data_IF_975680558704
#
_entry.id   IF_975680558704
#
_cell.length_a   1.000
_cell.length_b   1.000
_cell.length_c   1.000
_cell.angle_alpha   90.00
_cell.angle_beta   90.00
_cell.angle_gamma   90.00
#
_symmetry.space_group_name_H-M   'P 1'
#
loop_
_entity.id
_entity.type
_entity.pdbx_description
1 polymer ?
#
# COMPACT_ATOMS: atom_id res chain seq x y z
N UNK A 1 -18.46 -12.51 -32.64
CA UNK A 1 -17.65 -12.47 -31.70
C UNK A 1 -16.27 -13.78 -32.43
N UNK A 2 -15.41 -12.97 -32.62
CA UNK A 2 -13.90 -13.79 -33.65
C UNK A 2 -13.17 -15.03 -32.60
N UNK A 3 -12.65 -15.86 -33.19
CA UNK A 3 -12.54 -16.85 -31.96
C UNK A 3 -11.11 -16.62 -31.49
N UNK A 4 -10.54 -15.18 -31.69
CA UNK A 4 -9.53 -14.71 -30.67
C UNK A 4 -10.13 -13.94 -29.31
N UNK A 5 -11.05 -13.38 -29.84
CA UNK A 5 -12.31 -12.83 -28.45
C UNK A 5 -12.62 -13.78 -27.22
N UNK A 6 -13.46 -14.96 -28.09
CA UNK A 6 -13.37 -16.11 -27.21
C UNK A 6 -12.14 -16.62 -25.87
N UNK A 7 -10.93 -16.83 -26.56
CA UNK A 7 -10.04 -17.38 -25.93
C UNK A 7 -9.58 -16.18 -25.39
N UNK A 8 -9.67 -14.89 -25.67
CA UNK A 8 -9.09 -14.09 -24.22
C UNK A 8 -10.08 -14.06 -22.93
N UNK A 9 -11.44 -14.43 -23.32
CA UNK A 9 -12.68 -14.58 -22.82
C UNK A 9 -12.74 -15.59 -21.50
N UNK A 10 -12.29 -17.00 -22.43
CA UNK A 10 -12.52 -18.25 -21.61
C UNK A 10 -11.12 -17.84 -20.35
N UNK A 11 -9.85 -17.44 -21.12
CA UNK A 11 -8.83 -17.29 -19.92
C UNK A 11 -9.03 -16.23 -18.63
N UNK A 12 -9.81 -14.88 -19.27
CA UNK A 12 -10.02 -14.46 -17.87
C UNK A 12 -10.99 -15.03 -17.00
N UNK A 13 -11.82 -15.80 -17.50
CA UNK A 13 -13.29 -16.59 -16.42
C UNK A 13 -11.97 -17.84 -16.16
N UNK A 14 -11.33 -18.57 -16.36
CA UNK A 14 -10.08 -19.70 -15.81
C UNK A 14 -9.65 -18.71 -14.90
N UNK A 15 -9.26 -17.50 -15.39
CA UNK A 15 -8.31 -16.83 -14.23
C UNK A 15 -9.32 -16.89 -12.91
N UNK A 16 -10.45 -16.33 -12.99
CA UNK A 16 -11.74 -15.53 -12.35
C UNK A 16 -11.87 -16.56 -11.13
N UNK A 17 -12.34 -17.93 -11.90
CA UNK A 17 -12.56 -19.17 -11.60
C UNK A 17 -10.99 -19.70 -10.20
N UNK A 18 -10.29 -19.68 -10.79
CA UNK A 18 -9.30 -20.14 -9.83
C UNK A 18 -8.99 -19.75 -8.22
N UNK A 19 -9.61 -18.03 -8.21
CA UNK A 19 -9.84 -16.81 -6.85
C UNK A 19 -11.05 -17.29 -6.36
N UNK A 20 -11.61 -18.25 -6.34
CA UNK A 20 -13.04 -18.56 -5.91
C UNK A 20 -12.68 -19.26 -4.26
N UNK A 21 -12.49 -18.42 -3.39
CA UNK A 21 -12.09 -18.69 -1.81
C UNK A 21 -13.07 -19.70 -1.24
N UNK A 22 -12.95 -20.82 -1.15
CA UNK A 22 -13.68 -22.11 -0.59
C UNK A 22 -14.70 -21.60 0.65
N UNK A 23 -15.51 -20.89 0.63
CA UNK A 23 -16.46 -20.91 1.74
C UNK A 23 -16.07 -22.86 2.48
N UNK A 24 -15.04 -22.01 3.67
CA UNK A 24 -14.84 -23.60 4.92
C UNK A 24 -16.07 -23.41 5.64
N UNK A 25 -17.09 -24.08 5.39
CA UNK A 25 -18.15 -24.17 6.58
C UNK A 25 -17.51 -25.49 7.71
N UNK A 26 -16.55 -25.42 8.43
CA UNK A 26 -16.53 -25.72 9.72
C UNK A 26 -16.37 -25.53 10.97
N UNK A 27 -17.22 -25.91 11.83
CA UNK A 27 -17.54 -25.24 13.11
C UNK A 27 -17.52 -23.76 13.41
N UNK A 28 -18.40 -22.98 13.84
CA UNK A 28 -18.71 -21.51 14.80
C UNK A 28 -17.10 -21.84 15.32
N UNK A 29 -16.31 -20.55 15.48
CA UNK A 29 -15.50 -19.93 16.51
C UNK A 29 -16.55 -20.03 17.98
N UNK A 30 -15.62 -20.51 19.07
CA UNK A 30 -16.04 -19.60 19.98
C UNK A 30 -16.22 -18.49 20.01
N UNK A 31 -17.19 -17.22 20.98
CA UNK A 31 -17.43 -15.98 20.96
C UNK A 31 -16.20 -15.36 21.68
N UNK A 32 -15.64 -14.33 20.83
CA UNK A 32 -14.43 -13.74 21.09
C UNK A 32 -14.86 -12.88 21.55
N UNK A 33 -14.73 -12.34 23.16
CA UNK A 33 -15.11 -11.60 23.63
C UNK A 33 -14.26 -10.34 23.38
N UNK A 34 -15.52 -9.50 22.20
CA UNK A 34 -14.71 -7.92 21.64
C UNK A 34 -13.88 -7.08 22.38
N UNK A 35 -13.20 -7.04 21.71
CA UNK A 35 -11.66 -5.98 22.89
C UNK A 35 -12.66 -4.31 22.73
N UNK A 36 -12.75 -3.90 24.07
CA UNK A 36 -13.38 -2.60 24.12
C UNK A 36 -12.90 -1.70 23.43
N UNK A 37 -13.60 -0.85 22.35
CA UNK A 37 -13.45 0.03 21.41
C UNK A 37 -12.32 1.48 21.98
N UNK A 38 -11.36 0.96 21.61
CA UNK A 38 -10.20 2.53 22.47
C UNK A 38 -10.62 3.72 21.15
N UNK A 39 -11.45 4.42 22.46
CA UNK A 39 -12.03 5.53 22.21
C UNK A 39 -11.38 6.61 20.84
N UNK A 40 -9.62 6.50 21.22
CA UNK A 40 -8.52 7.10 20.24
C UNK A 40 -8.58 6.42 19.23
N UNK A 41 -9.24 5.46 18.62
CA UNK A 41 -8.88 4.68 17.47
C UNK A 41 -10.16 4.79 16.71
N UNK A 42 -9.33 5.15 15.38
CA UNK A 42 -10.72 5.02 14.55
C UNK A 42 -11.93 4.33 13.78
N UNK A 43 -13.14 4.34 14.11
CA UNK A 43 -13.92 3.35 14.02
C UNK A 43 -13.86 2.19 12.50
N UNK A 44 -13.20 3.01 11.70
CA UNK A 44 -12.52 1.97 10.24
C UNK A 44 -11.72 1.28 10.60
N UNK A 45 -11.26 1.31 11.94
CA UNK A 45 -9.76 0.66 12.06
C UNK A 45 -10.38 -0.74 12.40
N UNK A 46 -11.09 -0.91 13.10
CA UNK A 46 -12.07 -2.14 13.51
C UNK A 46 -12.57 -3.06 13.12
N UNK A 47 -12.48 -2.92 11.78
CA UNK A 47 -12.48 -3.42 10.74
C UNK A 47 -11.05 -4.40 9.99
N UNK A 48 -9.95 -3.83 10.42
CA UNK A 48 -8.89 -4.60 10.51
C UNK A 48 -8.47 -5.82 11.35
N UNK A 49 -8.11 -7.06 10.91
CA UNK A 49 -7.84 -7.98 11.46
C UNK A 49 -6.59 -8.36 11.42
N UNK A 50 -6.29 -9.08 12.94
CA UNK A 50 -4.87 -9.90 12.85
C UNK A 50 -4.88 -11.33 12.38
N UNK A 51 -4.31 -12.07 11.67
CA UNK A 51 -4.09 -13.32 11.14
C UNK A 51 -2.57 -13.46 11.83
N UNK A 52 -2.94 -14.66 13.13
CA UNK A 52 -1.34 -14.65 13.54
C UNK A 52 -0.74 -15.86 12.37
N UNK A 53 0.38 -16.35 12.73
CA UNK A 53 1.43 -17.15 11.95
C UNK A 53 1.07 -17.47 10.37
N UNK A 54 1.00 -15.79 10.19
CA UNK A 54 0.86 -15.76 8.37
C UNK A 54 1.81 -14.74 7.86
N UNK A 55 2.53 -14.95 6.94
CA UNK A 55 2.98 -16.26 6.03
C UNK A 55 3.71 -17.23 6.48
N UNK A 56 3.94 -16.81 7.71
CA UNK A 56 4.76 -18.15 8.62
C UNK A 56 4.84 -17.89 10.30
N UNK A 57 4.83 -19.55 10.82
CA UNK A 57 4.77 -19.05 12.29
C UNK A 57 5.69 -17.84 13.58
N UNK A 58 4.64 -17.46 13.90
CA UNK A 58 5.10 -16.49 14.88
C UNK A 58 5.15 -14.76 14.29
N UNK A 59 4.67 -14.83 13.14
CA UNK A 59 4.28 -13.44 12.18
C UNK A 59 2.79 -13.08 12.57
N UNK A 60 2.62 -11.98 13.04
CA UNK A 60 1.06 -11.52 13.28
C UNK A 60 0.67 -10.87 11.78
N UNK A 61 -0.21 -10.70 11.09
CA UNK A 61 -0.36 -10.30 9.58
C UNK A 61 -1.44 -9.38 9.95
N UNK A 62 -1.35 -8.35 9.16
CA UNK A 62 -2.93 -6.84 9.71
C UNK A 62 -3.19 -7.24 8.00
N UNK A 63 -4.68 -8.02 8.62
CA UNK A 63 -5.22 -8.17 6.97
C UNK A 63 -6.60 -6.79 7.02
N UNK A 64 -6.21 -5.37 5.75
CA UNK A 64 -6.85 -4.71 5.43
C UNK A 64 -8.04 -4.58 4.72
N UNK A 65 -8.33 -6.12 4.19
CA UNK A 65 -9.20 -6.71 3.20
C UNK A 65 -10.65 -6.14 3.47
N UNK A 66 -10.82 -7.09 5.42
CA UNK A 66 -12.49 -5.99 5.70
C UNK A 66 -12.85 -4.77 5.55
N UNK A 67 -11.66 -4.32 5.74
CA UNK A 67 -11.68 -2.40 5.67
C UNK A 67 -11.75 -1.77 4.38
N UNK A 68 -11.28 -2.71 3.08
CA UNK A 68 -11.69 -2.55 1.97
C UNK A 68 -12.68 -2.44 1.04
N UNK A 69 -12.99 -3.32 1.76
CA UNK A 69 -14.71 -4.35 1.27
C UNK A 69 -15.92 -3.45 2.00
N UNK A 70 -15.82 -2.63 3.08
CA UNK A 70 -16.61 -1.98 3.47
C UNK A 70 -16.38 -0.38 3.02
N UNK A 71 -17.46 -0.01 2.08
CA UNK A 71 -17.53 1.05 1.39
C UNK A 71 -17.65 2.12 1.66
N UNK A 72 -17.72 2.24 3.60
CA UNK A 72 -18.10 3.33 4.19
C UNK A 72 -16.83 3.70 4.98
N UNK A 73 -16.20 2.41 5.73
CA UNK A 73 -14.82 2.35 6.35
C UNK A 73 -13.84 3.17 5.39
N UNK A 74 -14.09 2.12 4.05
CA UNK A 74 -12.54 2.74 3.64
C UNK A 74 -12.81 3.99 2.82
N UNK A 75 -13.70 4.53 2.85
CA UNK A 75 -14.03 6.30 2.53
C UNK A 75 -13.39 6.93 3.64
N UNK A 76 -14.12 6.69 4.93
CA UNK A 76 -13.63 7.06 6.14
C UNK A 76 -12.21 7.29 6.12
N UNK A 77 -11.65 5.85 5.88
CA UNK A 77 -10.16 5.90 6.09
C UNK A 77 -9.35 7.18 4.94
N UNK A 78 -9.74 6.83 3.70
CA UNK A 78 -8.89 7.62 2.97
C UNK A 78 -9.50 9.17 3.14
N UNK A 79 -10.14 9.36 3.72
CA UNK A 79 -10.40 10.83 4.26
C UNK A 79 -9.85 11.08 5.13
N UNK A 80 -9.25 10.64 6.15
CA UNK A 80 -8.10 10.29 7.25
C UNK A 80 -6.81 10.72 6.34
N UNK A 81 -6.44 9.55 5.46
CA UNK A 81 -5.09 9.38 5.00
C UNK A 81 -4.90 11.01 3.92
N UNK A 82 -5.57 11.27 3.50
CA UNK A 82 -5.79 12.51 2.54
C UNK A 82 -5.74 13.79 3.25
N UNK A 83 -6.40 14.06 4.78
CA UNK A 83 -6.13 15.08 5.41
C UNK A 83 -5.21 16.04 5.47
N UNK A 84 -4.01 15.36 5.84
CA UNK A 84 -2.15 15.49 5.92
C UNK A 84 -2.10 16.30 4.73
N UNK A 85 -2.88 16.37 3.40
CA UNK A 85 -1.91 16.21 2.03
C UNK A 85 -3.18 16.88 1.27
N UNK A 86 -4.28 17.72 1.92
CA UNK A 86 -4.94 18.55 1.16
C UNK A 86 -4.35 19.94 0.91
N UNK A 87 -4.45 20.72 0.01
CA UNK A 87 -3.49 21.61 -0.15
C UNK A 87 -1.93 21.71 -0.57
N UNK A 88 -1.38 20.58 -0.44
CA UNK A 88 0.10 20.13 -0.17
C UNK A 88 0.46 20.50 -1.02
N UNK A 89 -0.58 20.81 -2.42
CA UNK A 89 0.51 20.84 -3.82
C UNK A 89 1.17 19.23 -4.63
N UNK A 90 -0.63 18.78 -4.34
CA UNK A 90 0.30 17.19 -4.58
C UNK A 90 0.51 16.87 -6.17
N UNK A 91 1.34 16.60 -6.96
CA UNK A 91 0.98 16.12 -8.70
C UNK A 91 0.70 15.26 -8.89
N UNK A 92 1.70 14.09 -7.84
CA UNK A 92 1.31 12.96 -8.27
C UNK A 92 1.86 11.79 -6.91
N UNK A 93 0.77 10.62 -6.58
CA UNK A 93 0.70 9.61 -6.24
C UNK A 93 1.28 9.06 -6.38
N UNK A 94 2.49 8.01 -5.27
CA UNK A 94 3.67 7.13 -5.78
C UNK A 94 3.19 5.65 -5.13
N UNK A 95 2.39 4.63 -5.37
CA UNK A 95 1.71 3.80 -4.70
C UNK A 95 2.77 1.95 -5.09
N UNK A 96 3.35 1.75 -3.31
CA UNK A 96 3.95 0.56 -3.42
C UNK A 96 3.07 -0.78 -4.19
N UNK A 97 3.40 -1.77 -4.61
CA UNK A 97 3.15 -2.89 -4.75
C UNK A 97 2.86 -3.95 -3.79
N UNK A 98 2.01 -4.34 -3.23
CA UNK A 98 0.69 -4.37 -3.74
C UNK A 98 -0.37 -3.68 -3.16
N UNK A 99 -0.60 -3.48 -1.81
CA UNK A 99 -1.76 -2.65 -1.34
C UNK A 99 -1.52 -1.66 -1.41
N UNK A 100 -0.30 -0.73 -1.34
CA UNK A 100 -0.02 0.64 -2.00
C UNK A 100 -0.55 1.08 -3.00
N UNK A 101 -1.09 0.34 -3.79
CA UNK A 101 -2.17 0.96 -5.11
C UNK A 101 -3.05 1.23 -5.02
N UNK A 102 -3.67 0.00 -4.15
CA UNK A 102 -5.33 0.25 -3.57
C UNK A 102 -5.19 1.54 -3.35
N UNK A 103 -4.30 1.69 -1.95
CA UNK A 103 -4.73 3.19 -1.42
C UNK A 103 -4.24 4.46 -1.75
N UNK A 104 -3.33 3.86 -2.60
CA UNK A 104 -2.82 5.02 -3.79
C UNK A 104 -3.04 5.60 -4.54
N UNK A 105 -4.36 5.03 -5.34
CA UNK A 105 -4.76 4.89 -6.34
C UNK A 105 -6.30 5.67 -6.17
N UNK A 106 -6.57 5.44 -5.26
CA UNK A 106 -7.77 5.67 -4.61
C UNK A 106 -7.51 7.38 -3.76
N UNK A 107 -6.25 7.51 -3.63
CA UNK A 107 -5.93 8.69 -2.85
C UNK A 107 -5.22 9.47 -3.48
N UNK A 108 -5.06 9.40 -5.16
CA UNK A 108 -4.95 10.25 -6.12
C UNK A 108 -5.91 10.89 -6.28
N UNK A 109 -6.61 10.05 -6.93
CA UNK A 109 -8.24 10.39 -6.96
C UNK A 109 -9.04 11.36 -6.16
N UNK A 110 -8.82 11.56 -5.15
CA UNK A 110 -8.81 12.26 -3.64
C UNK A 110 -8.21 13.11 -3.78
N UNK A 111 -7.37 13.29 -3.89
CA UNK A 111 -6.01 14.61 -3.76
C UNK A 111 -6.43 15.56 -5.42
N UNK A 112 -7.18 14.75 -6.58
CA UNK A 112 -6.75 15.26 -7.67
C UNK A 112 -4.88 14.77 -7.91
N UNK A 113 -4.63 14.25 -8.06
CA UNK A 113 -3.35 13.78 -8.44
C UNK A 113 -3.09 12.79 -9.11
N UNK A 114 -2.34 13.09 -10.51
CA UNK A 114 -2.15 11.56 -10.91
C UNK A 114 -1.57 10.23 -9.82
N UNK A 115 -1.21 9.32 -10.71
CA UNK A 115 -1.14 7.81 -9.97
C UNK A 115 0.30 7.10 -10.88
N UNK A 116 1.40 6.61 -9.75
CA UNK A 116 2.63 5.82 -10.49
C UNK A 116 2.79 5.00 -9.83
N UNK A 117 2.87 3.63 -10.00
CA UNK A 117 2.96 2.76 -9.76
C UNK A 117 4.35 2.21 -9.68
N UNK A 118 4.85 2.04 -8.47
CA UNK A 118 6.02 1.52 -7.91
C UNK A 118 6.29 0.09 -7.89
N UNK A 119 6.88 -0.70 -8.46
CA UNK A 119 7.26 -2.11 -8.56
C UNK A 119 8.04 -3.03 -8.59
N UNK A 120 8.04 -4.73 -8.20
CA UNK A 120 9.02 -5.25 -8.19
C UNK A 120 9.61 -5.17 -9.84
N UNK A 121 10.87 -5.92 -9.45
CA UNK A 121 11.79 -6.32 -10.91
C UNK A 121 10.53 -6.77 -12.13
N UNK A 122 10.67 -6.23 -13.09
CA UNK A 122 10.13 -7.44 -14.37
C UNK A 122 8.49 -7.06 -14.36
N UNK A 123 7.89 -6.19 -13.65
CA UNK A 123 6.64 -5.78 -13.95
C UNK A 123 6.18 -4.83 -14.21
N UNK A 124 7.26 -3.79 -15.04
CA UNK A 124 7.21 -2.21 -15.12
C UNK A 124 7.48 -2.38 -17.00
N UNK A 125 6.60 -2.18 -18.12
CA UNK A 125 7.02 -1.83 -19.80
C UNK A 125 7.92 -0.83 -19.72
N UNK A 126 8.85 -0.61 -20.62
CA UNK A 126 9.80 0.14 -21.07
C UNK A 126 10.59 0.28 -20.09
N UNK A 127 11.71 1.47 -20.34
CA UNK A 127 12.90 1.33 -19.47
C UNK A 127 12.05 2.26 -18.00
N UNK A 128 13.41 1.90 -16.68
CA UNK A 128 12.71 1.52 -15.82
C UNK A 128 14.38 2.11 -14.52
N UNK A 129 13.88 2.84 -13.82
CA UNK A 129 14.62 2.95 -13.03
C UNK A 129 14.99 2.12 -11.66
N UNK A 130 15.98 1.23 -11.40
CA UNK A 130 16.03 0.29 -10.11
C UNK A 130 16.67 1.17 -8.59
N UNK A 131 16.02 1.22 -7.49
CA UNK A 131 16.50 0.92 -6.13
C UNK A 131 16.61 -0.06 -5.58
N UNK A 132 17.75 -0.70 -4.89
CA UNK A 132 18.08 -1.86 -4.28
C UNK A 132 18.10 -1.66 -2.53
N UNK A 133 17.17 -2.52 -1.51
CA UNK A 133 17.19 -2.48 -0.54
C UNK A 133 17.56 -3.42 0.42
N UNK A 134 18.08 -3.16 1.48
CA UNK A 134 17.87 -4.90 2.12
C UNK A 134 16.57 -5.25 2.94
N UNK A 135 16.47 -6.26 3.11
CA UNK A 135 15.29 -6.86 4.17
C UNK A 135 16.47 -7.73 5.78
N UNK A 136 15.34 -7.92 6.13
CA UNK A 136 15.65 -9.02 7.51
C UNK A 136 16.67 -10.01 6.44
N UNK A 137 15.90 -10.71 5.23
CA UNK A 137 16.57 -11.78 5.37
C UNK A 137 17.00 -11.34 4.02
N UNK A 138 17.97 -10.63 2.92
CA UNK A 138 18.31 -10.78 1.75
C UNK A 138 18.33 -8.98 1.25
N UNK A 139 17.92 -9.05 -0.16
CA UNK A 139 17.90 -7.56 -0.74
C UNK A 139 16.93 -8.01 -1.54
N UNK A 140 15.86 -7.09 -1.90
CA UNK A 140 14.72 -6.44 -2.85
C UNK A 140 15.42 -5.32 -4.06
N UNK A 141 14.53 -5.04 -4.60
CA UNK A 141 14.49 -3.95 -5.42
C UNK A 141 12.93 -3.53 -5.93
N UNK A 142 13.11 -2.35 -6.07
CA UNK A 142 12.20 -1.61 -6.16
C UNK A 142 12.28 -0.72 -7.64
N UNK A 143 11.00 -0.98 -8.45
CA UNK A 143 11.34 0.03 -9.99
C UNK A 143 10.09 0.99 -9.96
N UNK A 144 10.76 2.20 -10.99
CA UNK A 144 10.16 3.25 -11.25
C UNK A 144 10.08 3.24 -12.80
N UNK A 145 8.94 3.44 -13.75
CA UNK A 145 9.41 3.80 -14.77
C UNK A 145 10.33 5.31 -15.14
N UNK A 146 11.21 5.15 -15.66
CA UNK A 146 12.18 6.28 -16.26
C UNK A 146 11.52 7.73 -16.63
N UNK A 147 10.29 7.61 -16.80
CA UNK A 147 9.14 8.98 -17.87
C UNK A 147 8.45 9.04 -16.63
N UNK A 148 8.12 8.63 -15.44
CA UNK A 148 6.75 8.60 -14.39
C UNK A 148 6.72 9.65 -14.21
N UNK A 149 7.67 10.63 -13.79
CA UNK A 149 7.73 11.88 -12.93
C UNK A 149 8.95 12.53 -13.88
N UNK A 150 8.82 14.10 -13.62
CA UNK A 150 9.79 15.08 -13.99
C UNK A 150 10.54 16.05 -13.04
N UNK A 151 11.42 16.14 -12.82
CA UNK A 151 12.24 17.80 -11.68
C UNK A 151 10.75 18.69 -11.68
N UNK A 152 10.95 18.83 -10.47
CA UNK A 152 10.26 19.52 -9.59
C UNK A 152 8.54 19.00 -9.52
N UNK A 153 8.43 17.70 -9.84
CA UNK A 153 7.01 17.03 -9.48
C UNK A 153 6.59 16.53 -8.09
N UNK A 154 5.97 17.10 -7.17
CA UNK A 154 5.50 16.84 -6.45
C UNK A 154 5.11 15.50 -5.78
N UNK A 155 6.01 14.31 -5.36
CA UNK A 155 5.29 13.09 -5.07
C UNK A 155 5.16 12.65 -3.97
N UNK A 156 3.67 12.08 -3.31
CA UNK A 156 3.63 11.21 -2.45
C UNK A 156 3.84 10.23 -2.56
N UNK A 157 4.11 9.03 -1.57
CA UNK A 157 4.63 7.97 -1.45
C UNK A 157 3.56 7.31 -0.64
N UNK A 158 3.08 6.16 -0.94
CA UNK A 158 1.64 5.56 -0.16
C UNK A 158 1.96 3.89 -0.40
N UNK A 159 2.38 3.47 1.36
CA UNK A 159 2.08 2.02 1.24
C UNK A 159 1.18 1.78 2.66
N UNK A 160 0.31 0.36 2.54
CA UNK A 160 -0.13 0.06 3.71
C UNK A 160 0.56 0.11 5.70
N UNK A 161 1.80 -0.93 4.88
CA UNK A 161 2.73 -1.01 6.77
C UNK A 161 4.17 -0.08 6.09
N UNK A 162 4.53 0.75 7.45
CA UNK A 162 6.06 0.46 7.54
C UNK A 162 6.37 -0.07 8.57
N UNK A 163 7.08 -0.74 8.13
CA UNK A 163 7.89 -2.05 8.81
C UNK A 163 9.16 -1.72 9.35
N UNK A 164 10.05 -2.08 8.59
CA UNK A 164 11.65 -2.10 8.43
C UNK A 164 11.97 -0.88 7.71
N UNK A 165 11.59 0.03 6.84
CA UNK A 165 10.96 1.26 6.11
C UNK A 165 12.29 1.28 4.85
N UNK A 166 13.11 -0.14 4.78
CA UNK A 166 13.46 -0.05 3.16
C UNK A 166 12.66 0.15 2.52
N UNK A 167 11.78 -0.49 1.92
CA UNK A 167 10.63 0.00 0.68
C UNK A 167 10.63 1.33 0.69
N UNK A 168 10.32 1.74 1.78
CA UNK A 168 9.56 3.25 1.72
C UNK A 168 11.11 4.10 1.05
N UNK A 169 12.09 3.66 2.11
CA UNK A 169 13.00 4.63 1.30
C UNK A 169 13.90 4.31 0.02
N UNK A 170 13.79 3.17 -0.32
CA UNK A 170 14.04 3.24 -1.78
C UNK A 170 13.17 4.07 -2.88
N UNK A 171 11.81 3.94 -2.45
CA UNK A 171 10.84 4.15 -3.16
C UNK A 171 11.50 5.90 -3.28
N UNK A 172 11.94 6.86 -2.14
CA UNK A 172 12.03 8.33 -1.80
C UNK A 172 13.17 8.55 -2.56
N UNK A 173 14.39 7.47 -2.65
CA UNK A 173 15.32 7.41 -3.63
C UNK A 173 15.20 7.68 -5.08
N UNK A 174 14.21 6.57 -5.63
CA UNK A 174 13.83 6.53 -7.07
C UNK A 174 12.90 8.00 -7.15
N UNK A 175 12.29 8.65 -6.34
CA UNK A 175 11.93 9.56 -6.60
C UNK A 175 12.66 10.82 -6.65
N UNK A 176 13.57 10.75 -5.87
CA UNK A 176 14.75 12.13 -6.02
C UNK A 176 16.16 11.85 -7.09
N UNK A 177 16.00 10.45 -7.17
CA UNK A 177 16.87 10.13 -8.53
C UNK A 177 15.95 10.73 -9.87
N UNK A 178 14.48 11.11 -9.96
CA UNK A 178 14.01 11.76 -11.34
C UNK A 178 14.24 13.37 -11.20
N UNK A 179 14.70 13.47 -9.83
CA UNK A 179 14.83 15.32 -9.59
C UNK A 179 13.58 15.65 -9.34
N UNK A 180 12.13 14.75 -8.94
CA UNK A 180 11.07 15.02 -8.31
C UNK A 180 11.56 15.79 -6.64
N UNK A 181 10.27 16.31 -6.22
CA UNK A 181 10.33 16.90 -4.80
C UNK A 181 9.51 15.86 -4.74
N UNK A 182 10.16 15.21 -2.72
CA UNK A 182 9.14 14.08 -2.23
C UNK A 182 8.88 15.02 -1.31
N UNK A 183 7.56 14.75 -1.32
CA UNK A 183 6.45 15.62 -0.60
C UNK A 183 6.38 14.85 0.82
N UNK A 184 6.35 14.11 0.63
CA UNK A 184 6.16 13.27 2.00
C UNK A 184 5.39 11.52 1.45
N UNK A 185 5.32 10.97 3.08
CA UNK A 185 4.67 9.88 2.92
C UNK A 185 3.59 9.11 3.28
N UNK A 186 2.62 8.78 2.96
CA UNK A 186 1.30 8.34 3.83
C UNK A 186 1.22 7.20 3.91
N UNK A 187 1.14 6.18 5.04
CA UNK A 187 0.91 4.99 5.83
C UNK A 187 -0.54 4.85 6.51
N UNK A 188 -0.83 3.29 6.14
CA UNK A 188 -2.28 3.00 6.71
C UNK A 188 -1.67 2.39 8.71
N UNK A 189 -0.76 2.11 8.53
CA UNK A 189 -0.02 1.24 9.81
C UNK A 189 1.66 1.54 9.78
N UNK A 190 2.08 1.97 11.14
CA UNK A 190 3.23 2.06 11.22
C UNK A 190 3.71 0.97 12.68
N UNK A 191 4.62 0.05 12.07
CA UNK A 191 5.04 -1.31 13.34
C UNK A 191 6.54 -0.64 14.12
N UNK A 192 6.00 0.34 15.00
CA UNK A 192 6.90 1.10 16.02
C UNK A 192 7.79 -0.24 16.23
N UNK A 193 8.07 -0.84 16.97
CA UNK A 193 8.76 -1.85 17.34
C UNK A 193 10.10 -2.67 16.44
N UNK A 194 10.00 -2.00 15.04
CA UNK A 194 10.43 -2.21 13.58
C UNK A 194 11.39 -0.96 13.68
N UNK A 195 11.35 -0.13 13.86
CA UNK A 195 12.11 1.12 13.87
C UNK A 195 12.50 1.60 12.37
N UNK A 196 11.26 1.31 11.43
CA UNK A 196 11.24 1.95 10.22
C UNK A 196 11.64 3.65 9.49
N UNK A 197 10.58 4.16 10.94
CA UNK A 197 10.55 6.03 10.61
C UNK A 197 12.19 6.25 10.04
N UNK A 198 13.17 5.56 11.53
CA UNK A 198 14.76 5.95 11.68
C UNK A 198 15.21 5.59 10.36
N UNK A 199 14.55 5.69 9.03
CA UNK A 199 15.24 5.31 7.53
C UNK A 199 14.36 6.34 6.60
N UNK A 200 13.98 6.92 7.37
CA UNK A 200 13.23 8.11 6.61
C UNK A 200 13.74 9.61 6.56
N UNK A 201 13.78 9.96 5.59
CA UNK A 201 14.58 11.19 5.01
C UNK A 201 14.08 12.58 6.49
N UNK A 202 14.46 13.03 7.11
CA UNK A 202 14.23 13.64 8.35
C UNK A 202 13.15 15.04 7.94
N UNK A 203 13.65 15.88 6.62
CA UNK A 203 13.14 16.94 6.07
C UNK A 203 12.14 16.65 5.01
N UNK A 204 11.74 15.04 5.15
CA UNK A 204 10.32 14.84 4.75
C UNK A 204 9.16 14.17 5.46
N UNK A 205 7.62 14.56 5.12
CA UNK A 205 6.96 14.29 6.54
C UNK A 205 6.37 13.32 6.48
N UNK A 206 6.55 12.27 7.09
CA UNK A 206 6.15 10.55 7.38
C UNK A 206 4.64 10.73 8.01
N UNK A 207 3.44 10.25 7.57
CA UNK A 207 2.08 10.06 8.29
C UNK A 207 1.98 8.13 8.08
N UNK A 208 1.51 8.33 9.40
CA UNK A 208 0.81 6.83 9.61
C UNK A 208 -0.57 7.01 10.41
N UNK A 209 -1.58 6.60 9.93
CA UNK A 209 -2.92 6.57 10.38
C UNK A 209 -2.82 5.53 11.78
N UNK A 210 -2.15 4.68 11.47
CA UNK A 210 -2.43 3.89 13.30
C UNK A 210 -0.97 3.31 13.49
N UNK A 211 -0.53 3.53 14.88
CA UNK A 211 1.00 2.80 15.31
C UNK A 211 0.76 1.57 16.30
N UNK A 212 1.28 0.81 16.25
CA UNK A 212 1.61 -0.38 16.68
C UNK A 212 2.95 -1.08 17.31
#
# INVERSE_FOLDING_TARGET
MGPRARRLFDAVLQFLTRYRCPMNTAAGPEPMTEPTPDPARPAWAALMRDVPDFPKPGVVFRDICPLLADAVAFAAMLDDLAAPWRGAGIDVVAGIEARGFVLGAALARHLHAGFVPLRKPGKLPGPVIEESYALEYGTDRLQMQSHAVHAGTRVLLVDDVLATGGTLAAAAALVQRQGAVLAGAAVLMELEALGGRARWPADAALRALLRH
#
